data_IF_081620258702
#
_entry.id   IF_081620258702
#
_cell.length_a   1.000
_cell.length_b   1.000
_cell.length_c   1.000
_cell.angle_alpha   90.00
_cell.angle_beta   90.00
_cell.angle_gamma   90.00
#
_symmetry.space_group_name_H-M   'P 1'
#
loop_
_entity.id
_entity.type
_entity.pdbx_description
1 polymer ?
#
# COMPACT_ATOMS: atom_id res chain seq x y z
N UNK A 1 19.86 6.43 62.94
CA UNK A 1 18.69 6.94 62.02
C UNK A 1 19.50 7.20 60.81
N UNK A 2 19.81 6.33 59.43
CA UNK A 2 20.25 7.40 58.33
C UNK A 2 19.75 8.69 57.72
N UNK A 3 20.05 9.48 57.28
CA UNK A 3 19.37 10.66 57.02
C UNK A 3 18.48 10.75 56.11
N UNK A 4 17.36 11.61 55.75
CA UNK A 4 16.66 11.36 55.09
C UNK A 4 17.03 12.12 53.07
N UNK A 5 18.00 12.45 53.59
CA UNK A 5 18.86 12.84 51.84
C UNK A 5 19.23 11.63 51.24
N UNK A 6 19.66 10.66 51.74
CA UNK A 6 19.91 9.27 51.51
C UNK A 6 19.08 7.71 50.76
N UNK A 7 17.68 8.41 51.53
CA UNK A 7 16.54 7.54 51.23
C UNK A 7 16.15 8.46 50.01
N UNK A 8 16.47 9.74 49.51
CA UNK A 8 15.30 10.35 48.46
C UNK A 8 16.69 9.63 47.05
N UNK A 9 18.10 9.83 47.77
CA UNK A 9 18.92 9.85 46.32
C UNK A 9 19.00 7.76 46.00
N UNK A 10 18.20 7.30 46.85
CA UNK A 10 18.37 5.99 45.90
C UNK A 10 16.70 5.57 45.54
N UNK A 11 15.66 6.24 46.09
CA UNK A 11 14.71 6.24 45.37
C UNK A 11 14.88 6.97 43.89
N UNK A 12 15.28 8.31 43.62
CA UNK A 12 15.85 8.33 42.37
C UNK A 12 16.55 7.31 41.37
N UNK A 13 17.31 7.32 42.02
CA UNK A 13 18.31 6.32 41.08
C UNK A 13 17.63 4.76 40.38
N UNK A 14 16.54 4.29 41.61
CA UNK A 14 15.75 2.79 41.15
C UNK A 14 14.88 3.76 40.13
N UNK A 15 14.05 4.96 40.44
CA UNK A 15 13.12 5.20 39.23
C UNK A 15 13.77 5.65 37.55
N UNK A 16 15.12 6.23 37.89
CA UNK A 16 16.07 6.06 36.60
C UNK A 16 16.55 4.89 36.23
N UNK A 17 16.35 3.94 36.71
CA UNK A 17 17.23 2.59 36.27
C UNK A 17 15.94 1.78 35.85
N UNK A 18 14.40 1.64 36.22
CA UNK A 18 13.85 1.28 36.13
C UNK A 18 13.16 1.78 34.62
N UNK A 19 13.20 3.16 34.59
CA UNK A 19 12.59 3.63 33.08
C UNK A 19 13.98 3.22 32.19
N UNK A 20 14.95 3.24 32.35
CA UNK A 20 16.03 2.91 31.24
C UNK A 20 15.61 1.32 30.92
N UNK A 21 15.36 0.70 31.65
CA UNK A 21 14.70 -1.17 31.44
C UNK A 21 13.61 -0.87 30.36
N UNK A 22 12.58 -0.04 30.23
CA UNK A 22 11.85 0.11 29.55
C UNK A 22 11.84 0.83 28.30
N UNK A 23 12.81 1.85 28.39
CA UNK A 23 12.82 2.16 26.74
C UNK A 23 13.70 1.75 25.64
N UNK A 24 14.43 1.24 26.18
CA UNK A 24 15.41 0.32 25.37
C UNK A 24 14.66 -0.10 23.90
N UNK A 25 13.79 -0.95 24.21
CA UNK A 25 13.17 -1.34 22.96
C UNK A 25 12.41 -0.48 21.99
N UNK A 26 11.49 1.10 22.96
CA UNK A 26 11.02 2.17 22.10
C UNK A 26 11.73 2.54 21.07
N UNK A 27 13.52 2.83 22.24
CA UNK A 27 14.56 3.71 21.32
C UNK A 27 14.87 3.36 20.24
N UNK A 28 15.05 1.80 20.01
CA UNK A 28 15.48 1.01 19.19
C UNK A 28 14.56 0.61 17.36
N UNK A 29 13.58 0.82 17.98
CA UNK A 29 12.29 0.79 16.47
C UNK A 29 12.21 2.82 16.16
N UNK A 30 12.77 3.82 16.89
CA UNK A 30 12.74 4.85 16.10
C UNK A 30 13.91 5.38 15.39
N UNK A 31 15.44 4.32 15.90
CA UNK A 31 16.28 4.40 15.05
C UNK A 31 16.47 3.72 13.64
N UNK A 32 16.40 2.93 13.86
CA UNK A 32 16.26 1.67 12.39
C UNK A 32 15.37 1.31 12.10
N UNK A 33 14.64 0.94 10.73
CA UNK A 33 13.73 -0.01 10.14
C UNK A 33 14.28 -1.05 10.37
N UNK A 34 13.42 -2.12 10.25
CA UNK A 34 13.42 -3.71 10.69
C UNK A 34 13.02 -4.37 9.79
N UNK A 35 12.90 -5.45 9.07
CA UNK A 35 11.97 -6.40 8.55
C UNK A 35 11.95 -7.86 9.49
N UNK A 36 12.40 -7.44 10.83
CA UNK A 36 12.70 -8.74 11.81
C UNK A 36 11.94 -7.61 12.88
N UNK A 37 10.15 -7.91 13.02
CA UNK A 37 9.53 -7.89 14.04
C UNK A 37 8.35 -8.75 14.19
N UNK A 38 7.51 -8.26 15.45
CA UNK A 38 6.30 -9.20 15.58
C UNK A 38 5.21 -8.69 14.21
N UNK A 39 5.15 -9.40 13.06
CA UNK A 39 4.04 -8.50 12.21
C UNK A 39 3.02 -9.11 12.25
N UNK A 40 2.15 -7.97 11.89
CA UNK A 40 0.54 -8.40 11.87
C UNK A 40 0.83 -9.79 10.80
N UNK A 41 -0.23 -10.61 10.85
CA UNK A 41 -0.01 -11.78 10.15
C UNK A 41 -0.28 -11.78 8.59
N UNK A 42 -1.18 -10.77 8.18
CA UNK A 42 -1.44 -10.13 7.00
C UNK A 42 -0.11 -9.56 6.03
N UNK A 43 0.70 -8.90 7.06
CA UNK A 43 2.21 -7.95 6.83
C UNK A 43 3.23 -8.99 7.04
N UNK A 44 2.86 -10.51 7.88
CA UNK A 44 4.62 -10.99 8.19
C UNK A 44 5.30 -11.32 7.22
N UNK A 45 4.70 -11.63 5.80
CA UNK A 45 5.39 -12.59 4.65
C UNK A 45 5.95 -11.13 3.41
N UNK A 46 7.04 -11.02 3.13
CA UNK A 46 7.38 -10.13 1.95
C UNK A 46 7.04 -10.89 0.86
N UNK A 47 6.92 -9.69 -0.57
CA UNK A 47 6.46 -10.22 -1.39
C UNK A 47 8.06 -9.46 -2.29
N UNK A 48 8.34 -10.53 -2.99
CA UNK A 48 9.50 -10.08 -3.75
C UNK A 48 9.60 -10.53 -5.50
N UNK A 49 10.73 -10.11 -6.07
CA UNK A 49 10.10 -10.84 -7.71
C UNK A 49 11.61 -10.71 -8.25
N UNK A 50 11.55 -11.96 -8.92
CA UNK A 50 12.96 -12.48 -9.42
C UNK A 50 12.66 -12.32 -11.22
N UNK A 51 13.31 -11.85 -11.41
CA UNK A 51 13.42 -11.42 -13.06
C UNK A 51 14.32 -12.01 -14.01
N UNK A 52 13.59 -12.73 -14.95
CA UNK A 52 14.26 -13.52 -15.80
C UNK A 52 13.76 -13.30 -17.29
N UNK A 53 14.88 -11.87 -17.76
CA UNK A 53 14.32 -11.55 -19.37
C UNK A 53 13.01 -10.87 -19.10
N UNK A 54 12.46 -11.17 -20.03
CA UNK A 54 10.54 -11.11 -20.46
C UNK A 54 9.62 -12.11 -19.20
N UNK A 55 10.14 -12.92 -18.48
CA UNK A 55 9.09 -13.51 -17.30
C UNK A 55 10.00 -12.90 -16.16
N UNK A 56 8.93 -12.77 -15.09
CA UNK A 56 8.67 -12.20 -14.03
C UNK A 56 8.20 -13.05 -13.06
N UNK A 57 9.16 -13.58 -11.85
CA UNK A 57 8.13 -14.63 -10.96
C UNK A 57 7.97 -13.46 -10.01
N UNK A 58 6.49 -13.28 -9.61
CA UNK A 58 6.49 -12.76 -8.08
C UNK A 58 6.29 -13.85 -7.00
N UNK A 59 7.11 -13.91 -6.00
CA UNK A 59 6.59 -14.40 -4.95
C UNK A 59 6.14 -13.92 -3.73
N UNK A 60 5.18 -14.94 -2.82
CA UNK A 60 4.64 -14.85 -2.28
C UNK A 60 3.59 -13.41 -2.44
N UNK A 61 2.77 -13.74 -3.93
CA UNK A 61 1.61 -12.81 -3.93
C UNK A 61 0.17 -13.21 -2.55
N UNK A 62 0.39 -11.58 -2.09
CA UNK A 62 -1.01 -12.15 -1.04
C UNK A 62 -2.55 -12.66 -1.81
N UNK A 63 -3.00 -13.41 -1.39
CA UNK A 63 -4.67 -13.48 -1.33
C UNK A 63 -5.74 -14.15 0.10
N UNK A 64 -5.08 -12.82 0.90
CA UNK A 64 -6.17 -13.37 2.00
C UNK A 64 -7.78 -13.55 2.05
N UNK A 65 -8.14 -14.27 2.81
CA UNK A 65 -9.64 -14.40 2.48
C UNK A 65 -9.93 -13.81 4.29
N UNK A 66 -10.71 -12.77 3.74
CA UNK A 66 -11.79 -11.91 4.62
C UNK A 66 -12.74 -12.70 4.99
N UNK A 67 -13.27 -12.69 6.44
CA UNK A 67 -14.77 -12.83 7.40
C UNK A 67 -15.14 -11.53 7.54
N UNK A 68 -13.83 -10.81 8.27
CA UNK A 68 -14.48 -9.62 8.69
C UNK A 68 -13.11 -9.04 8.55
N UNK A 69 -13.39 -7.70 8.98
CA UNK A 69 -11.79 -6.97 8.91
C UNK A 69 -10.81 -7.32 9.84
N UNK A 70 -11.17 -8.02 10.95
CA UNK A 70 -10.41 -8.34 11.91
C UNK A 70 -10.58 -9.87 11.73
N UNK A 71 -10.87 -11.01 10.69
CA UNK A 71 -10.92 -12.31 10.30
C UNK A 71 -10.51 -12.39 9.50
N UNK A 72 -9.53 -13.10 9.24
CA UNK A 72 -9.10 -13.40 7.64
C UNK A 72 -8.40 -14.46 7.79
N UNK A 73 -8.07 -15.51 6.95
CA UNK A 73 -6.85 -16.35 7.15
C UNK A 73 -5.64 -15.71 5.76
N UNK A 74 -4.60 -15.72 6.02
CA UNK A 74 -3.35 -15.84 5.33
C UNK A 74 -3.09 -16.17 4.08
N UNK A 75 -2.96 -16.73 3.22
CA UNK A 75 -2.90 -17.01 2.15
C UNK A 75 -1.96 -16.40 0.95
N UNK A 76 -1.05 -16.93 0.22
CA UNK A 76 -0.40 -16.58 -0.37
C UNK A 76 -0.01 -17.44 -1.65
N UNK A 77 0.71 -17.19 -2.78
CA UNK A 77 0.85 -17.67 -3.93
C UNK A 77 2.26 -16.62 -4.38
N UNK A 78 2.89 -17.90 -5.54
CA UNK A 78 4.09 -17.77 -6.26
C UNK A 78 3.08 -17.49 -7.63
N UNK A 79 3.62 -16.30 -8.00
CA UNK A 79 2.32 -15.99 -9.68
C UNK A 79 3.85 -15.89 -10.93
N UNK A 80 3.72 -16.19 -11.89
CA UNK A 80 4.33 -15.47 -13.12
C UNK A 80 3.99 -15.13 -13.92
N UNK A 81 4.64 -13.95 -14.45
CA UNK A 81 4.35 -12.90 -15.38
C UNK A 81 5.19 -12.86 -16.53
N UNK A 82 4.65 -12.67 -18.05
CA UNK A 82 5.34 -11.76 -19.28
C UNK A 82 4.76 -10.65 -18.97
N UNK A 83 5.94 -9.74 -19.45
CA UNK A 83 5.87 -8.21 -19.20
C UNK A 83 5.66 -7.92 -20.66
N UNK A 84 5.67 -8.54 -21.66
CA UNK A 84 5.04 -8.54 -22.78
C UNK A 84 3.47 -8.79 -23.09
N UNK A 85 2.67 -9.44 -22.20
CA UNK A 85 1.27 -9.57 -21.65
C UNK A 85 0.65 -8.39 -20.98
N UNK A 86 1.25 -7.78 -20.40
CA UNK A 86 0.95 -6.26 -19.76
C UNK A 86 0.72 -5.34 -20.38
N UNK A 87 -0.68 -5.54 -20.64
CA UNK A 87 -1.65 -4.12 -21.33
C UNK A 87 -2.08 -3.08 -20.94
N UNK A 88 -2.31 -2.82 -19.37
CA UNK A 88 -2.64 -1.40 -18.80
C UNK A 88 -2.24 -1.66 -17.53
N UNK A 89 -2.80 -0.47 -16.89
CA UNK A 89 -2.60 -0.22 -15.42
C UNK A 89 -3.42 0.98 -14.85
N UNK A 90 -4.32 0.25 -13.21
CA UNK A 90 -5.60 0.68 -13.21
C UNK A 90 -5.22 1.95 -11.87
N UNK A 91 -5.63 3.15 -11.53
CA UNK A 91 -5.06 3.76 -10.66
C UNK A 91 -6.49 3.54 -9.22
N UNK A 92 -6.40 3.09 -8.05
CA UNK A 92 -7.60 2.92 -6.84
C UNK A 92 -7.13 4.18 -6.04
N UNK A 93 -8.46 4.74 -5.71
CA UNK A 93 -8.07 6.06 -4.31
C UNK A 93 -9.56 5.46 -3.62
N UNK A 94 -9.07 5.35 -2.18
CA UNK A 94 -9.79 4.78 -1.38
C UNK A 94 -9.78 6.13 -0.05
N UNK A 95 -10.88 7.37 -0.33
CA UNK A 95 -10.69 8.33 1.02
C UNK A 95 -11.46 7.96 2.20
N UNK A 96 -10.57 8.55 3.01
CA UNK A 96 -11.35 7.63 4.38
C UNK A 96 -12.58 8.75 4.92
N UNK A 97 -13.33 8.10 5.39
CA UNK A 97 -14.90 8.50 5.57
C UNK A 97 -14.55 10.11 6.66
N UNK A 98 -13.70 9.83 7.79
CA UNK A 98 -13.67 10.54 8.48
C UNK A 98 -13.24 12.08 7.76
N UNK A 99 -11.93 11.86 7.07
CA UNK A 99 -11.10 13.05 6.64
C UNK A 99 -10.86 12.26 4.85
N UNK A 100 -11.67 13.02 4.15
CA UNK A 100 -11.55 12.82 2.80
C UNK A 100 -10.22 13.48 2.23
N UNK A 101 -9.75 14.16 2.75
CA UNK A 101 -8.88 14.54 1.91
C UNK A 101 -7.14 13.66 2.15
N UNK A 102 -7.45 12.59 2.92
CA UNK A 102 -6.74 11.60 3.33
C UNK A 102 -7.51 10.32 2.36
N UNK A 103 -6.42 9.44 1.82
CA UNK A 103 -6.87 8.72 0.74
C UNK A 103 -6.11 7.35 0.78
N UNK A 104 -6.25 6.47 0.90
CA UNK A 104 -5.25 5.36 0.34
C UNK A 104 -5.56 5.43 -0.88
N UNK A 105 -4.37 4.82 -1.48
CA UNK A 105 -3.62 4.71 -2.85
C UNK A 105 -3.35 3.65 -3.65
N UNK A 106 -3.33 2.80 -4.87
CA UNK A 106 -3.08 1.33 -5.08
C UNK A 106 -3.01 1.61 -6.87
N UNK A 107 -2.00 0.75 -7.30
CA UNK A 107 -1.92 0.13 -8.91
C UNK A 107 -2.40 -1.02 -8.76
N UNK A 108 -3.04 -1.13 -10.00
CA UNK A 108 -3.43 -2.84 -10.26
C UNK A 108 -2.90 -3.39 -12.21
N UNK A 109 -2.14 -3.86 -11.86
CA UNK A 109 -1.31 -4.40 -13.26
C UNK A 109 -2.08 -5.22 -13.56
N UNK A 110 -2.58 -5.07 -15.44
CA UNK A 110 -3.34 -6.17 -16.12
C UNK A 110 -2.78 -6.56 -16.98
N UNK A 111 -2.85 -8.39 -17.06
CA UNK A 111 -1.81 -8.71 -18.28
C UNK A 111 -2.91 -9.87 -18.56
N UNK A 112 -2.65 -9.56 -20.30
CA UNK A 112 -3.77 -10.41 -20.68
C UNK A 112 -2.69 -12.08 -21.63
N UNK A 113 -2.45 -12.71 -21.52
CA UNK A 113 -1.89 -13.73 -21.94
C UNK A 113 -2.80 -14.57 -23.25
N UNK A 114 -1.78 -14.74 -23.81
CA UNK A 114 -2.57 -15.13 -25.48
C UNK A 114 -2.68 -16.57 -25.18
N UNK A 115 -4.18 -16.77 -25.38
CA UNK A 115 -5.08 -17.88 -25.25
C UNK A 115 -5.34 -18.43 -23.77
N UNK A 116 -4.70 -17.51 -22.69
CA UNK A 116 -4.85 -17.60 -21.38
C UNK A 116 -5.80 -16.71 -20.91
N UNK A 117 -6.14 -16.62 -19.63
CA UNK A 117 -7.37 -16.22 -18.71
C UNK A 117 -6.31 -14.51 -18.26
N UNK A 118 -7.21 -13.59 -18.17
CA UNK A 118 -6.87 -12.16 -17.44
C UNK A 118 -6.03 -12.55 -16.30
N UNK A 119 -5.20 -11.92 -15.86
CA UNK A 119 -3.97 -11.60 -14.79
C UNK A 119 -4.51 -10.00 -14.11
N UNK A 120 -4.21 -10.08 -12.69
CA UNK A 120 -4.18 -9.11 -12.65
C UNK A 120 -3.33 -9.35 -10.86
N UNK A 121 -2.66 -8.09 -11.27
CA UNK A 121 -1.79 -7.71 -9.66
C UNK A 121 -2.32 -6.61 -8.89
N UNK A 122 -2.57 -6.36 -8.00
CA UNK A 122 -2.70 -4.98 -7.14
C UNK A 122 -1.47 -5.08 -6.53
N UNK A 123 -0.88 -3.71 -6.20
CA UNK A 123 0.25 -3.17 -5.81
C UNK A 123 0.00 -2.41 -4.55
N UNK A 124 -0.15 -2.24 -3.38
CA UNK A 124 -0.34 -1.44 -2.47
C UNK A 124 0.74 -0.97 -1.57
N UNK A 125 1.00 0.39 -1.10
CA UNK A 125 1.87 0.70 -0.41
C UNK A 125 1.76 1.08 0.96
N UNK A 126 1.74 0.30 1.91
CA UNK A 126 1.14 0.54 3.04
C UNK A 126 2.24 0.94 4.55
N UNK A 127 1.46 0.95 5.91
CA UNK A 127 1.86 0.84 6.61
C UNK A 127 2.36 -0.57 7.45
N UNK A 128 3.33 -1.06 7.65
CA UNK A 128 3.89 -2.37 7.94
C UNK A 128 3.46 -2.45 9.26
N UNK A 129 2.54 -2.91 9.84
CA UNK A 129 1.91 -2.89 11.41
C UNK A 129 2.89 -3.96 12.10
N UNK A 130 2.92 -4.16 13.20
CA UNK A 130 3.28 -5.22 14.54
C UNK A 130 1.38 -5.91 14.69
N UNK A 131 1.79 -6.85 15.29
CA UNK A 131 0.66 -7.48 16.13
C UNK A 131 0.30 -6.60 17.09
N UNK A 132 -1.41 -6.07 17.22
CA UNK A 132 -2.50 -5.21 17.86
C UNK A 132 -1.48 -3.89 17.52
N UNK A 133 -1.16 -3.30 16.49
CA UNK A 133 -0.99 -2.06 16.17
C UNK A 133 -1.83 -1.63 15.51
N UNK A 134 -2.89 -0.61 16.02
CA UNK A 134 -3.77 0.51 14.95
C UNK A 134 -2.73 1.44 13.99
N UNK A 135 -3.55 1.64 12.73
CA UNK A 135 -2.84 3.10 12.08
C UNK A 135 -3.68 4.10 12.46
N UNK A 136 -2.18 4.89 12.78
CA UNK A 136 -2.76 6.54 13.48
C UNK A 136 -2.10 7.18 12.33
N UNK A 137 -2.41 8.17 11.49
CA UNK A 137 -1.90 9.29 10.71
C UNK A 137 -0.57 9.95 11.29
N UNK A 138 -0.84 10.19 12.67
CA UNK A 138 0.50 10.80 13.68
C UNK A 138 1.40 9.84 13.71
N UNK A 139 1.68 8.61 13.79
CA UNK A 139 2.31 7.66 14.20
C UNK A 139 2.93 7.17 12.79
N UNK A 140 2.54 7.84 11.91
CA UNK A 140 3.48 7.58 10.27
C UNK A 140 4.40 8.82 10.36
N UNK A 141 3.56 10.07 10.55
CA UNK A 141 4.87 11.17 10.97
C UNK A 141 6.18 10.83 11.70
N UNK A 142 5.91 10.04 12.89
CA UNK A 142 6.77 9.41 14.19
C UNK A 142 7.51 8.48 13.63
N UNK A 143 7.47 7.97 12.44
CA UNK A 143 8.83 6.66 12.25
C UNK A 143 8.45 5.53 13.02
N UNK A 144 6.85 5.26 12.89
CA UNK A 144 6.57 3.90 13.93
C UNK A 144 6.30 2.82 13.24
N UNK A 145 5.96 3.15 11.78
CA UNK A 145 5.80 2.06 10.83
C UNK A 145 6.73 1.77 10.03
N UNK A 146 7.11 0.88 10.09
CA UNK A 146 7.98 0.80 8.21
C UNK A 146 7.82 0.40 7.29
N UNK A 147 7.66 0.66 5.91
CA UNK A 147 6.74 1.10 4.51
C UNK A 147 6.53 -0.63 4.11
N UNK A 148 5.54 -0.99 3.63
CA UNK A 148 5.60 -2.28 2.93
C UNK A 148 5.28 -2.53 1.80
N UNK A 149 5.48 -2.90 0.54
CA UNK A 149 4.78 -3.32 -0.96
C UNK A 149 4.05 -4.59 -0.54
N UNK A 150 2.83 -4.24 -0.06
CA UNK A 150 1.83 -5.63 -0.52
C UNK A 150 1.78 -5.92 -2.28
N UNK A 151 1.80 -7.27 -2.57
CA UNK A 151 1.82 -7.57 -4.04
C UNK A 151 0.61 -8.62 -3.65
N UNK A 152 -0.97 -8.77 -4.41
CA UNK A 152 -1.68 -9.19 -3.59
C UNK A 152 -2.90 -8.97 -5.15
N UNK A 153 -3.97 -10.14 -4.76
CA UNK A 153 -4.91 -10.23 -5.37
C UNK A 153 -5.91 -9.29 -5.20
N UNK A 154 -6.79 -8.46 -6.64
CA UNK A 154 -7.43 -7.24 -6.53
C UNK A 154 -8.22 -8.05 -5.15
N UNK A 155 -9.07 -9.05 -5.04
CA UNK A 155 -9.82 -9.87 -4.25
C UNK A 155 -9.87 -9.32 -2.76
N UNK A 156 -7.95 -9.33 -2.42
CA UNK A 156 -7.77 -9.17 -1.35
C UNK A 156 -7.99 -7.67 -0.76
N UNK A 157 -7.00 -7.17 -1.48
CA UNK A 157 -6.64 -5.34 -0.90
C UNK A 157 -8.47 -4.92 -1.35
N UNK A 158 -8.89 -4.74 -2.21
CA UNK A 158 -10.40 -4.06 -2.45
C UNK A 158 -11.60 -4.54 -1.76
N UNK A 159 -11.41 -5.98 -1.78
CA UNK A 159 -12.76 -6.62 -1.42
C UNK A 159 -12.42 -6.40 0.26
N UNK A 160 -11.75 -6.52 1.20
CA UNK A 160 -11.40 -5.98 2.55
C UNK A 160 -11.83 -4.27 2.46
N UNK A 161 -12.01 -4.19 1.82
CA UNK A 161 -12.26 -2.18 1.69
C UNK A 161 -13.63 -1.78 1.54
N UNK A 162 -14.33 -2.38 0.70
CA UNK A 162 -15.38 -2.56 -0.14
C UNK A 162 -16.43 -3.64 1.26
N UNK A 163 -15.88 -4.82 1.46
CA UNK A 163 -16.75 -5.35 1.39
C UNK A 163 -16.74 -5.52 2.94
N UNK A 164 -16.14 -5.46 3.81
CA UNK A 164 -15.36 -5.38 5.27
C UNK A 164 -15.52 -4.11 6.09
N UNK A 165 -14.92 -2.94 5.66
CA UNK A 165 -14.88 -1.97 5.64
C UNK A 165 -15.67 -0.66 5.77
N UNK A 166 -16.52 -1.33 4.65
CA UNK A 166 -17.35 -0.35 4.04
C UNK A 166 -17.14 1.01 3.46
N UNK A 167 -15.64 0.99 2.95
CA UNK A 167 -14.70 2.11 2.22
C UNK A 167 -15.63 2.28 0.91
N UNK A 168 -15.57 3.36 0.72
CA UNK A 168 -15.20 4.16 -0.74
C UNK A 168 -14.46 3.91 -1.95
N UNK A 169 -14.55 2.63 -2.82
CA UNK A 169 -13.22 2.37 -3.54
C UNK A 169 -14.17 3.02 -4.67
N UNK A 170 -12.71 4.10 -5.47
CA UNK A 170 -12.90 4.24 -7.23
C UNK A 170 -11.49 3.61 -8.07
N UNK A 171 -12.02 2.93 -9.08
CA UNK A 171 -10.93 2.77 -10.02
C UNK A 171 -11.19 3.41 -11.56
N UNK A 172 -9.75 4.39 -11.37
CA UNK A 172 -9.54 4.97 -12.41
C UNK A 172 -8.42 4.15 -13.52
N UNK A 173 -8.95 3.77 -14.90
CA UNK A 173 -8.70 3.10 -15.62
C UNK A 173 -7.42 4.29 -16.04
N UNK A 174 -6.04 4.02 -16.50
CA UNK A 174 -5.03 4.83 -16.59
C UNK A 174 -4.83 5.34 -18.06
N UNK A 175 -4.24 6.22 -18.65
CA UNK A 175 -3.92 6.64 -20.21
C UNK A 175 -2.70 5.65 -20.11
N UNK A 176 -1.95 5.26 -19.40
CA UNK A 176 -0.28 4.77 -19.20
C UNK A 176 -0.63 3.73 -20.62
N UNK A 177 0.33 4.11 -21.36
CA UNK A 177 0.58 2.69 -22.83
C UNK A 177 1.09 1.74 -21.97
N UNK A 178 1.18 0.43 -23.09
CA UNK A 178 1.69 -0.77 -22.67
C UNK A 178 2.94 -0.82 -22.46
N UNK A 179 3.67 0.15 -22.64
CA UNK A 179 5.29 0.61 -22.75
C UNK A 179 5.40 0.63 -21.22
N UNK A 180 4.84 2.35 -20.90
CA UNK A 180 4.52 3.04 -20.13
C UNK A 180 4.45 2.07 -18.54
N UNK A 181 3.51 1.11 -18.73
CA UNK A 181 3.02 0.30 -17.61
C UNK A 181 3.89 -0.44 -17.23
N UNK A 182 4.54 -1.31 -18.07
CA UNK A 182 5.61 -2.42 -18.44
C UNK A 182 6.54 -1.74 -17.28
N UNK A 183 7.45 -0.34 -17.86
CA UNK A 183 8.46 0.03 -17.41
C UNK A 183 8.17 0.80 -15.79
N UNK A 184 6.49 1.15 -15.36
CA UNK A 184 6.10 1.52 -14.23
C UNK A 184 6.08 0.17 -13.11
N UNK A 185 5.83 -0.97 -13.89
CA UNK A 185 6.14 -2.15 -13.12
C UNK A 185 7.37 -2.93 -13.02
N UNK A 186 8.14 -2.89 -13.68
CA UNK A 186 9.26 -2.91 -13.10
C UNK A 186 10.10 -2.20 -12.30
N UNK A 187 9.63 -1.10 -12.32
CA UNK A 187 9.94 -0.27 -11.35
C UNK A 187 9.36 -0.16 -10.19
N UNK A 188 8.24 -0.55 -10.22
CA UNK A 188 7.47 -0.73 -8.68
C UNK A 188 8.05 -2.04 -8.05
N UNK A 189 8.39 -3.48 -9.33
CA UNK A 189 9.12 -4.47 -8.43
C UNK A 189 10.09 -4.17 -8.18
N UNK A 190 10.97 -3.50 -8.37
CA UNK A 190 12.61 -3.37 -8.32
C UNK A 190 12.58 -2.56 -6.59
N UNK A 191 11.88 -1.65 -6.50
CA UNK A 191 11.77 -1.08 -5.46
C UNK A 191 10.81 -2.22 -4.19
N UNK A 192 10.13 -3.19 -4.26
CA UNK A 192 9.88 -3.93 -3.56
C UNK A 192 11.06 -4.65 -3.13
N UNK A 193 11.57 -5.32 -3.93
CA UNK A 193 12.84 -6.20 -3.75
C UNK A 193 14.15 -5.43 -2.71
N UNK A 194 13.79 -4.36 -3.38
CA UNK A 194 14.47 -2.63 -2.21
C UNK A 194 14.35 -2.84 -1.19
N UNK A 195 13.52 -2.78 -0.34
CA UNK A 195 12.18 -2.92 0.72
C UNK A 195 12.39 -4.65 1.69
N UNK A 196 12.47 -5.30 0.48
CA UNK A 196 13.05 -6.50 1.26
C UNK A 196 14.57 -6.91 1.64
N UNK A 197 15.39 -5.82 1.34
CA UNK A 197 17.00 -6.02 1.82
C UNK A 197 16.63 -5.30 3.00
N UNK A 198 16.52 -4.12 2.46
CA UNK A 198 16.78 -2.82 2.86
C UNK A 198 15.51 -1.86 3.47
N UNK A 199 15.09 -2.47 4.63
CA UNK A 199 13.60 -1.94 5.47
C UNK A 199 13.91 -0.10 5.47
N UNK A 200 12.72 0.19 4.83
CA UNK A 200 12.61 1.96 5.72
C UNK A 200 10.98 2.22 6.20
N UNK A 201 11.48 3.67 6.98
CA UNK A 201 9.87 3.96 7.76
C UNK A 201 8.83 4.53 6.68
N UNK A 202 7.80 3.72 7.14
CA UNK A 202 6.46 4.94 6.65
C UNK A 202 7.14 6.29 6.74
N UNK A 203 6.55 7.78 6.08
CA UNK A 203 6.18 8.77 6.63
C UNK A 203 5.46 9.32 5.86
N UNK A 204 4.24 9.81 6.56
CA UNK A 204 2.64 10.16 6.23
C UNK A 204 2.62 11.54 4.86
N UNK A 205 4.33 12.30 4.82
CA UNK A 205 4.34 13.18 3.93
C UNK A 205 5.54 13.26 2.87
N UNK A 206 6.22 11.82 3.13
CA UNK A 206 7.33 11.88 2.43
C UNK A 206 7.84 10.48 1.74
N UNK A 207 6.83 9.37 2.34
CA UNK A 207 7.13 7.95 1.78
C UNK A 207 5.82 7.85 2.27
N UNK A 208 4.74 7.62 1.67
CA UNK A 208 3.21 7.27 1.70
C UNK A 208 3.29 6.67 0.31
N UNK A 209 1.44 6.11 0.39
CA UNK A 209 1.22 5.52 -0.57
C UNK A 209 1.29 6.72 -2.04
N UNK A 210 0.87 7.57 -1.80
CA UNK A 210 0.44 8.88 -2.95
C UNK A 210 1.95 9.37 -3.35
N UNK A 211 2.65 9.62 -2.84
CA UNK A 211 4.26 10.01 -2.95
C UNK A 211 5.60 8.89 -3.72
N UNK A 212 5.15 7.57 -3.31
CA UNK A 212 5.77 6.21 -4.02
C UNK A 212 5.40 6.49 -5.41
N UNK A 213 4.04 6.47 -5.35
CA UNK A 213 3.46 6.52 -6.63
C UNK A 213 3.92 7.55 -8.06
N UNK A 214 4.13 8.54 -6.93
CA UNK A 214 4.30 9.99 -8.51
C UNK A 214 5.80 9.46 -8.36
N UNK A 215 6.71 9.22 -7.61
CA UNK A 215 7.93 8.93 -7.43
C UNK A 215 8.37 7.35 -8.70
N UNK A 216 7.23 6.68 -8.64
CA UNK A 216 6.90 5.82 -9.85
C UNK A 216 7.01 6.14 -11.09
N UNK A 217 5.89 7.06 -11.19
CA UNK A 217 5.54 7.84 -12.02
C UNK A 217 6.68 8.49 -12.48
N UNK A 218 7.08 9.66 -11.97
CA UNK A 218 8.44 10.36 -12.00
C UNK A 218 9.62 9.96 -12.92
N UNK A 219 10.12 8.76 -12.56
CA UNK A 219 10.95 7.68 -13.07
C UNK A 219 11.31 7.18 -14.47
N UNK A 220 9.88 7.02 -15.04
CA UNK A 220 9.07 6.62 -16.11
C UNK A 220 9.24 8.16 -17.16
N UNK A 221 8.59 8.98 -16.48
CA UNK A 221 8.10 10.15 -17.00
C UNK A 221 8.57 11.62 -16.91
N UNK A 222 9.54 12.29 -16.02
CA UNK A 222 10.51 13.02 -15.24
C UNK A 222 9.47 14.27 -15.50
N UNK A 223 9.29 14.39 -14.14
CA UNK A 223 8.38 15.90 -13.88
C UNK A 223 7.45 15.70 -14.29
N UNK A 224 7.06 14.70 -14.68
CA UNK A 224 5.23 14.37 -14.89
C UNK A 224 3.74 14.81 -13.97
N UNK A 225 4.55 14.68 -12.79
CA UNK A 225 4.03 14.87 -11.29
C UNK A 225 4.70 15.88 -10.36
N UNK A 226 4.52 17.08 -10.23
CA UNK A 226 5.09 17.73 -9.68
C UNK A 226 4.79 17.59 -7.79
N UNK A 227 5.59 17.65 -7.03
CA UNK A 227 5.32 17.24 -5.64
C UNK A 227 5.07 18.56 -4.89
N UNK A 228 3.59 18.67 -4.89
CA UNK A 228 2.51 19.66 -3.97
C UNK A 228 1.66 18.81 -2.98
N UNK A 229 0.88 20.14 -2.81
CA UNK A 229 0.15 19.72 -2.15
C UNK A 229 -1.05 18.79 -2.11
N UNK A 230 -1.31 18.24 -3.28
CA UNK A 230 -2.46 17.35 -3.89
C UNK A 230 -1.56 15.50 -3.94
N UNK A 231 -0.10 15.88 -3.47
CA UNK A 231 0.34 14.30 -3.07
C UNK A 231 0.39 14.37 -2.15
N UNK A 232 0.59 15.47 -1.14
CA UNK A 232 0.33 15.41 0.21
C UNK A 232 -1.01 15.34 1.05
N UNK A 233 -1.91 15.29 0.39
CA UNK A 233 -3.13 15.19 0.70
C UNK A 233 -3.86 13.87 0.01
N UNK A 234 -3.48 12.84 0.24
CA UNK A 234 -4.05 11.42 -1.32
C UNK A 234 -5.29 11.75 -1.52
N UNK A 235 -6.25 12.24 -1.34
CA UNK A 235 -7.91 12.68 -1.69
C UNK A 235 -7.70 13.52 -2.65
N UNK A 236 -7.16 14.15 -2.68
CA UNK A 236 -7.11 15.16 -4.14
C UNK A 236 -6.49 14.32 -5.47
N UNK A 237 -5.34 13.52 -5.14
CA UNK A 237 -4.84 12.43 -6.02
C UNK A 237 -5.77 12.21 -7.28
N UNK A 238 -6.66 11.85 -7.24
CA UNK A 238 -7.51 11.22 -8.14
C UNK A 238 -7.95 12.82 -9.43
N UNK A 239 -8.29 14.23 -8.78
CA UNK A 239 -8.22 14.98 -9.56
C UNK A 239 -7.50 15.84 -10.12
N UNK A 240 -6.25 15.28 -9.39
CA UNK A 240 -4.82 15.37 -10.08
C UNK A 240 -4.26 14.76 -10.94
N UNK A 241 -4.53 13.52 -10.87
CA UNK A 241 -4.41 12.63 -11.99
C UNK A 241 -5.11 12.77 -13.63
N UNK A 242 -6.60 13.67 -13.07
CA UNK A 242 -7.66 13.62 -14.16
C UNK A 242 -6.92 15.00 -14.87
N UNK A 243 -6.32 15.90 -13.88
CA UNK A 243 -5.99 17.68 -14.26
C UNK A 243 -5.19 16.79 -15.73
N UNK A 244 -3.75 16.31 -15.01
CA UNK A 244 -2.73 15.85 -15.45
C UNK A 244 -2.98 14.58 -16.69
N UNK A 245 -4.02 14.51 -17.10
CA UNK A 245 -4.63 13.51 -18.13
C UNK A 245 -4.01 11.49 -17.98
N UNK A 246 -3.76 11.93 -16.65
CA UNK A 246 -2.99 10.29 -16.44
C UNK A 246 -4.76 9.57 -16.35
N UNK A 247 -5.49 9.79 -15.79
CA UNK A 247 -6.48 8.98 -16.23
C UNK A 247 -7.47 9.07 -17.40
N UNK A 248 -8.45 8.23 -17.45
CA UNK A 248 -9.29 8.05 -18.57
C UNK A 248 -9.98 9.48 -18.20
N UNK A 249 -10.68 9.88 -19.40
CA UNK A 249 -11.31 11.19 -18.98
C UNK A 249 -13.05 10.71 -19.36
N UNK A 250 -14.63 10.69 -18.56
CA UNK A 250 -15.49 10.22 -19.13
C UNK A 250 -16.32 11.91 -18.91
N UNK A 251 -15.59 12.84 -19.14
CA UNK A 251 -16.66 14.12 -19.23
C UNK A 251 -15.98 14.90 -18.31
N UNK A 252 -16.72 15.80 -16.75
CA UNK A 252 -16.40 16.27 -15.99
C UNK A 252 -15.80 15.27 -15.08
N UNK A 253 -14.79 16.10 -14.04
CA UNK A 253 -14.16 15.07 -13.38
C UNK A 253 -15.31 14.29 -12.23
N UNK A 254 -16.36 15.08 -12.28
CA UNK A 254 -17.83 14.47 -11.41
C UNK A 254 -18.30 13.80 -11.97
N UNK A 255 -18.28 13.74 -13.37
CA UNK A 255 -18.52 12.48 -14.30
C UNK A 255 -17.88 11.40 -13.82
N UNK A 256 -16.47 11.70 -14.23
CA UNK A 256 -15.33 10.41 -14.27
C UNK A 256 -15.41 9.80 -13.43
N UNK A 257 -15.37 10.52 -11.69
CA UNK A 257 -15.25 9.69 -10.43
C UNK A 257 -16.98 9.24 -10.13
N UNK A 258 -17.77 9.43 -10.62
CA UNK A 258 -18.91 8.51 -10.45
C UNK A 258 -19.13 7.16 -11.30
N UNK A 259 -18.17 7.78 -12.79
CA UNK A 259 -18.34 6.49 -13.27
C UNK A 259 -16.85 5.40 -12.17
N UNK A 260 -16.07 6.14 -11.73
CA UNK A 260 -14.99 5.12 -10.85
C UNK A 260 -15.31 4.56 -10.06
N UNK A 261 -16.67 4.81 -9.09
CA UNK A 261 -17.14 4.41 -8.12
C UNK A 261 -17.15 2.97 -8.09
N UNK A 262 -16.81 1.51 -7.79
CA UNK A 262 -16.55 0.12 -7.44
C UNK A 262 -17.33 -0.53 -6.74
N UNK A 263 -17.36 0.33 -5.60
CA UNK A 263 -17.93 -0.68 -3.85
C UNK A 263 -19.41 -1.28 -4.01
N UNK A 264 -20.33 -0.68 -5.00
CA UNK A 264 -21.63 -1.70 -5.08
C UNK A 264 -21.48 -3.14 -5.84
N UNK A 265 -20.38 -2.99 -7.26
CA UNK A 265 -19.32 -4.27 -7.71
C UNK A 265 -18.92 -4.87 -6.93
N UNK A 266 -17.81 -4.15 -5.99
CA UNK A 266 -17.40 -5.34 -5.35
C UNK A 266 -18.31 -5.84 -4.15
N UNK A 267 -19.07 -5.04 -3.13
CA UNK A 267 -19.96 -5.91 -2.87
C UNK A 267 -20.91 -6.83 -3.18
N UNK A 268 -21.06 -6.82 -4.44
CA UNK A 268 -21.65 -7.69 -5.40
C UNK A 268 -20.96 -9.05 -5.77
N UNK A 269 -20.04 -8.66 -6.07
CA UNK A 269 -19.22 -9.80 -6.46
C UNK A 269 -18.52 -10.48 -5.54
N UNK A 270 -18.03 -10.43 -4.13
CA UNK A 270 -17.50 -11.22 -2.96
C UNK A 270 -17.62 -12.38 -3.15
N UNK A 271 -16.28 -13.02 -3.07
CA UNK A 271 -16.07 -14.22 -3.41
C UNK A 271 -16.13 -14.68 -4.39
N UNK A 272 -16.45 -14.38 -5.34
CA UNK A 272 -16.50 -14.71 -7.07
C UNK A 272 -15.01 -14.72 -7.39
N UNK A 273 -14.67 -15.48 -8.29
CA UNK A 273 -13.16 -15.46 -9.34
C UNK A 273 -13.01 -14.39 -10.40
N UNK A 274 -14.29 -14.34 -10.80
CA UNK A 274 -14.33 -13.23 -11.70
C UNK A 274 -14.52 -11.57 -11.29
N UNK A 275 -14.38 -11.68 -10.16
CA UNK A 275 -14.44 -10.10 -9.05
C UNK A 275 -14.09 -8.85 -10.13
N UNK A 276 -12.30 -9.03 -10.42
CA UNK A 276 -11.77 -8.14 -10.76
C UNK A 276 -12.31 -7.42 -12.48
N UNK A 277 -12.82 -8.93 -12.80
CA UNK A 277 -13.87 -8.40 -13.98
C UNK A 277 -15.02 -7.34 -14.29
N UNK A 278 -15.74 -8.07 -12.80
CA UNK A 278 -17.37 -7.50 -12.38
C UNK A 278 -16.89 -6.17 -11.98
N UNK A 279 -15.89 -5.73 -11.37
CA UNK A 279 -15.42 -4.30 -10.73
C UNK A 279 -15.38 -3.18 -11.70
N UNK A 280 -15.10 -3.66 -12.93
CA UNK A 280 -14.64 -2.69 -14.13
C UNK A 280 -15.89 -2.61 -14.73
N UNK A 281 -17.34 -3.50 -14.95
CA UNK A 281 -18.45 -3.25 -15.79
C UNK A 281 -19.16 -2.29 -15.19
#
# INVERSE_FOLDING_TARGET
MLPIMLRTLLRTTLIALVAAHSGCSGIGKILAPSNVRNWSPDQAVLAYAEFQGQQITVRNVRHCRYFSDDVYVVEHEDRVYNLQDLQSVDFFVVPFDSMPAIAHTMLSFEFQPCGGPQQRLAVSVETRKEVGEQYAAWKGSARQYELIYVLADERDVIGVRANHRGEDVYLYATTATPEQARNLFIDVLGRTNELASRPEFYDTFRNNCTTNIARHINRIAPHRIRYDYHILLPGYSAKLAYDEGLIERHGTFAETKAKAYVSPQAILSAGREDFADRIRR
#
